data_IF_106366303476
#
_entry.id   IF_106366303476
#
_cell.length_a   1.000
_cell.length_b   1.000
_cell.length_c   1.000
_cell.angle_alpha   90.00
_cell.angle_beta   90.00
_cell.angle_gamma   90.00
#
_symmetry.space_group_name_H-M   'P 1'
#
loop_
_entity.id
_entity.type
_entity.pdbx_description
1 polymer ?
#
# COMPACT_ATOMS: atom_id res chain seq x y z
N UNK A 1 -5.02 -19.64 -5.61
CA UNK A 1 -3.68 -19.13 -4.50
C UNK A 1 -2.69 -18.68 -5.16
N UNK A 2 -2.06 -19.53 -6.13
CA UNK A 2 -0.80 -19.47 -6.56
C UNK A 2 -0.52 -17.83 -7.27
N UNK A 3 -1.55 -17.58 -7.60
CA UNK A 3 -1.49 -16.19 -8.47
C UNK A 3 -1.69 -15.24 -7.79
N UNK A 4 -2.55 -15.05 -6.34
CA UNK A 4 -2.65 -14.40 -5.42
C UNK A 4 -1.18 -14.11 -4.43
N UNK A 5 -0.23 -15.34 -4.98
CA UNK A 5 1.07 -15.38 -3.82
C UNK A 5 1.82 -14.54 -5.19
N UNK A 6 1.64 -14.94 -6.45
CA UNK A 6 2.35 -13.92 -7.14
C UNK A 6 2.74 -12.27 -7.82
N UNK A 7 0.91 -11.61 -7.28
CA UNK A 7 0.57 -10.81 -7.21
C UNK A 7 1.07 -9.87 -6.23
N UNK A 8 1.27 -10.47 -4.74
CA UNK A 8 1.64 -10.04 -3.54
C UNK A 8 3.27 -9.81 -3.70
N UNK A 9 3.84 -10.94 -4.45
CA UNK A 9 5.18 -10.81 -4.93
C UNK A 9 5.60 -9.61 -5.87
N UNK A 10 4.97 -9.49 -6.78
CA UNK A 10 5.38 -8.12 -7.55
C UNK A 10 5.18 -6.89 -7.09
N UNK A 11 4.04 -6.96 -6.27
CA UNK A 11 3.68 -5.91 -5.73
C UNK A 11 4.80 -5.35 -4.84
N UNK A 12 5.34 -6.32 -3.41
CA UNK A 12 6.75 -5.95 -3.08
C UNK A 12 8.00 -6.05 -3.96
N UNK A 13 8.08 -6.59 -4.92
CA UNK A 13 9.26 -6.44 -5.48
C UNK A 13 8.98 -5.06 -6.32
N UNK A 14 8.16 -3.94 -6.56
CA UNK A 14 8.00 -2.65 -6.94
C UNK A 14 7.79 -2.04 -6.07
N UNK A 15 7.81 -2.31 -5.08
CA UNK A 15 7.94 -1.24 -3.63
C UNK A 15 9.52 -1.13 -3.50
N UNK A 16 10.15 -2.53 -3.34
CA UNK A 16 11.47 -2.03 -3.07
C UNK A 16 12.34 -1.35 -4.57
N UNK A 17 12.38 -1.43 -5.41
CA UNK A 17 12.38 -0.88 -7.07
C UNK A 17 12.30 0.34 -7.16
N UNK A 18 11.40 1.20 -6.49
CA UNK A 18 10.62 2.50 -7.25
C UNK A 18 10.59 3.17 -6.11
N UNK A 19 12.04 3.78 -5.31
CA UNK A 19 12.55 4.24 -4.30
C UNK A 19 12.64 5.82 -4.80
N UNK A 20 12.99 6.45 -5.73
CA UNK A 20 12.53 7.66 -5.86
C UNK A 20 11.48 8.52 -5.79
N UNK A 21 10.32 8.13 -6.13
CA UNK A 21 9.03 8.79 -6.11
C UNK A 21 8.34 8.27 -4.67
N UNK A 22 8.13 9.00 -3.92
CA UNK A 22 7.15 8.99 -2.92
C UNK A 22 5.61 8.69 -3.50
N UNK A 23 5.23 8.57 -4.51
CA UNK A 23 4.04 8.48 -4.69
C UNK A 23 3.81 7.37 -5.28
N UNK A 24 5.15 6.95 -6.25
CA UNK A 24 4.63 5.43 -7.01
C UNK A 24 5.06 4.68 -5.92
N UNK A 25 5.83 4.49 -4.51
CA UNK A 25 6.14 4.17 -3.46
C UNK A 25 4.06 3.79 -2.77
N UNK A 26 3.36 4.72 -2.67
CA UNK A 26 2.25 4.77 -3.01
C UNK A 26 1.06 3.93 -3.34
N UNK A 27 1.35 4.30 -4.28
CA UNK A 27 0.53 3.07 -5.28
C UNK A 27 1.20 1.44 -5.29
N UNK A 28 2.39 1.47 -5.13
CA UNK A 28 2.85 -0.18 -4.98
C UNK A 28 2.05 -0.44 -3.22
N UNK A 29 2.21 0.39 -2.52
CA UNK A 29 1.25 -0.48 -0.89
C UNK A 29 0.12 -0.36 -1.16
N UNK A 30 -0.80 0.60 -2.07
CA UNK A 30 -2.35 -0.03 -2.50
C UNK A 30 -2.48 -1.46 -3.13
N UNK A 31 -1.19 -1.45 -4.31
CA UNK A 31 -1.31 -3.25 -4.95
C UNK A 31 -1.56 -3.99 -3.93
N UNK A 32 -0.07 -4.03 -3.16
CA UNK A 32 -0.39 -5.23 -2.15
C UNK A 32 -1.29 -5.65 -1.20
N UNK A 33 -1.94 -4.29 -0.43
CA UNK A 33 -3.10 -4.14 0.50
C UNK A 33 -4.47 -5.06 -0.67
N UNK A 34 -4.25 -4.45 -1.83
CA UNK A 34 -5.44 -5.39 -2.28
C UNK A 34 -5.01 -6.45 -3.07
N UNK A 35 -3.89 -7.11 -3.20
CA UNK A 35 -3.84 -8.76 -3.23
C UNK A 35 -3.90 -9.12 -1.80
N UNK A 36 -3.64 -9.01 -0.67
CA UNK A 36 -3.88 -9.10 0.75
C UNK A 36 -5.72 -9.06 1.03
N UNK A 37 -5.91 -8.24 0.86
CA UNK A 37 -7.92 -8.23 0.42
C UNK A 37 -8.51 -9.82 0.01
N UNK A 38 -7.60 -9.90 -1.47
CA UNK A 38 -8.49 -10.55 -2.12
C UNK A 38 -8.10 -12.33 -1.38
N UNK A 39 -6.95 -12.56 -0.93
CA UNK A 39 -6.56 -13.25 -0.17
C UNK A 39 -7.26 -13.88 0.89
N UNK A 40 -7.59 -12.72 1.64
CA UNK A 40 -8.69 -13.04 2.96
C UNK A 40 -9.63 -13.56 2.78
N UNK A 41 -10.66 -12.77 1.45
CA UNK A 41 -12.00 -12.67 0.92
C UNK A 41 -12.19 -14.68 0.69
N UNK A 42 -11.29 -14.54 -0.31
CA UNK A 42 -11.12 -16.55 -0.44
C UNK A 42 -10.63 -17.23 0.55
N UNK A 43 -10.35 -17.16 1.69
CA UNK A 43 -9.98 -17.52 2.92
C UNK A 43 -11.40 -17.66 3.91
N UNK A 44 -11.66 -16.33 3.98
CA UNK A 44 -12.95 -16.13 4.48
C UNK A 44 -14.80 -17.01 3.75
N UNK A 45 -14.27 -17.17 2.79
CA UNK A 45 -14.90 -17.37 1.92
C UNK A 45 -15.10 -18.79 2.07
N UNK A 46 -14.26 -19.57 2.65
CA UNK A 46 -14.29 -21.21 2.27
C UNK A 46 -14.51 -21.27 3.96
N UNK A 47 -14.83 -20.54 5.24
CA UNK A 47 -14.90 -20.94 6.47
C UNK A 47 -16.58 -20.14 6.85
N UNK A 48 -17.38 -20.05 6.46
CA UNK A 48 -18.23 -19.59 6.21
C UNK A 48 -18.79 -18.41 5.88
N UNK A 49 -18.20 -17.81 4.97
CA UNK A 49 -18.62 -16.47 4.49
C UNK A 49 -18.82 -14.90 5.80
N UNK A 50 -17.93 -15.27 6.51
CA UNK A 50 -18.22 -13.70 7.56
C UNK A 50 -17.51 -12.65 6.62
N UNK A 51 -17.99 -11.98 6.02
CA UNK A 51 -17.41 -10.91 5.14
C UNK A 51 -17.06 -9.93 6.21
N UNK A 52 -17.66 -9.76 7.08
CA UNK A 52 -17.60 -8.46 8.18
C UNK A 52 -16.51 -7.95 8.71
N UNK A 53 -15.28 -9.29 8.99
CA UNK A 53 -13.94 -8.94 9.35
C UNK A 53 -13.23 -8.78 7.37
N UNK A 54 -13.25 -8.75 6.78
CA UNK A 54 -13.16 -7.90 5.56
C UNK A 54 -13.25 -6.57 4.93
N UNK A 55 -14.54 -5.94 5.87
CA UNK A 55 -14.85 -5.02 5.42
C UNK A 55 -14.23 -3.92 6.26
N UNK A 56 -14.01 -4.57 7.77
CA UNK A 56 -12.94 -3.58 8.41
C UNK A 56 -11.94 -3.70 8.22
N UNK A 57 -11.03 -4.90 7.42
CA UNK A 57 -9.86 -4.28 6.97
C UNK A 57 -9.66 -3.49 6.40
N UNK A 58 -10.47 -3.72 4.92
CA UNK A 58 -10.20 -2.29 4.10
C UNK A 58 -10.63 -1.23 4.60
N UNK A 59 -11.53 -0.66 5.81
CA UNK A 59 -11.53 0.21 6.24
C UNK A 59 -10.31 1.18 6.81
N UNK A 60 -9.48 0.04 7.85
CA UNK A 60 -8.00 0.11 8.08
C UNK A 60 -7.14 0.58 7.07
N UNK A 61 -7.19 0.04 5.71
CA UNK A 61 -6.23 -0.14 5.36
C UNK A 61 -6.32 1.28 4.09
N UNK A 62 -7.29 1.94 3.89
CA UNK A 62 -7.95 3.46 3.13
C UNK A 62 -7.51 4.36 4.20
N UNK A 63 -7.50 4.28 5.65
CA UNK A 63 -6.96 5.23 6.83
C UNK A 63 -5.41 5.29 6.68
N UNK A 64 -5.17 4.30 6.39
CA UNK A 64 -3.28 4.49 6.08
C UNK A 64 -3.10 5.03 4.71
N UNK A 65 -3.81 4.84 3.85
CA UNK A 65 -3.59 5.16 2.62
C UNK A 65 -3.99 6.84 2.73
N UNK A 66 -5.27 7.28 3.40
CA UNK A 66 -5.07 9.04 3.57
C UNK A 66 -4.28 9.72 4.57
N UNK A 67 -3.78 8.92 5.83
CA UNK A 67 -2.33 9.29 6.42
C UNK A 67 -0.83 9.16 5.44
N UNK A 68 -0.91 7.83 4.43
CA UNK A 68 0.40 8.44 3.12
C UNK A 68 0.21 9.33 2.53
N UNK A 69 -1.23 9.62 2.07
CA UNK A 69 -0.90 11.13 1.02
C UNK A 69 -1.16 12.11 1.74
N UNK A 70 -1.48 12.83 3.12
CA UNK A 70 -1.26 13.57 3.93
C UNK A 70 0.48 14.04 4.02
N UNK A 71 1.05 12.97 4.07
CA UNK A 71 2.65 13.14 4.30
C UNK A 71 2.79 13.43 3.42
N UNK A 72 2.80 12.72 1.76
CA UNK A 72 2.92 13.45 0.78
C UNK A 72 3.08 14.77 0.06
N UNK A 73 1.48 15.37 0.76
CA UNK A 73 1.29 16.87 0.64
C UNK A 73 1.87 17.59 1.31
N UNK A 74 2.35 17.64 2.72
CA UNK A 74 3.63 17.69 3.51
C UNK A 74 4.91 17.91 2.86
N UNK A 75 5.26 17.12 2.19
CA UNK A 75 6.62 17.36 1.48
C UNK A 75 6.45 18.03 0.05
N UNK A 76 6.02 18.15 -0.52
CA UNK A 76 5.56 18.77 -1.66
C UNK A 76 5.56 20.15 -0.97
N UNK A 77 5.11 20.73 -0.25
CA UNK A 77 5.02 22.40 0.19
C UNK A 77 6.38 22.86 0.92
N UNK A 78 7.37 21.58 1.06
CA UNK A 78 8.07 22.21 2.02
C UNK A 78 9.57 21.65 0.98
N UNK A 79 9.62 21.24 0.29
CA UNK A 79 10.92 20.52 -0.42
C UNK A 79 10.38 21.14 -1.67
N UNK A 80 8.90 21.20 -2.08
CA UNK A 80 8.78 21.27 -3.62
C UNK A 80 9.00 20.52 -4.28
N UNK A 81 9.09 19.49 -4.28
CA UNK A 81 9.47 17.84 -4.83
C UNK A 81 8.99 16.46 -4.10
N UNK A 82 8.55 15.41 -5.36
CA UNK A 82 8.26 14.33 -4.67
C UNK A 82 9.32 13.09 -4.30
N UNK A 83 10.70 13.67 -4.05
CA UNK A 83 11.52 13.13 -4.44
C UNK A 83 12.31 12.68 -2.98
N UNK A 84 12.28 10.99 -2.92
CA UNK A 84 12.83 10.83 -1.27
C UNK A 84 13.89 10.86 -0.63
N UNK A 85 14.79 11.22 -2.30
CA UNK A 85 16.75 11.43 -1.76
C UNK A 85 16.54 13.03 -1.23
N UNK A 86 15.76 13.92 -1.36
CA UNK A 86 15.48 15.26 -0.48
C UNK A 86 15.62 15.30 0.47
N UNK A 87 14.77 14.18 1.15
CA UNK A 87 15.72 13.80 3.20
C UNK A 87 16.88 13.64 3.04
N UNK A 88 18.16 13.83 2.80
CA UNK A 88 19.60 13.59 2.69
C UNK A 88 19.41 14.91 3.84
N UNK A 89 18.87 15.92 3.96
CA UNK A 89 18.62 16.93 5.16
C UNK A 89 18.23 16.22 6.66
N UNK A 90 18.71 15.17 6.77
CA UNK A 90 18.45 14.49 8.06
C UNK A 90 19.51 14.53 8.93
N UNK A 91 20.90 15.60 8.50
CA UNK A 91 21.60 16.53 9.44
C UNK A 91 21.13 17.38 9.68
#
# INVERSE_FOLDING_TARGET
MYLLFFMFMSGALSFVINRKHLLLMLLSLEFIVISLYLNMFLYLSMMNYEFFFSMIFLTISVCEGVLGLSVLIMMVRIHGNDFVLTFSSLW
#
